data_IF_410689603087
#
_entry.id   IF_410689603087
#
_cell.length_a   1.000
_cell.length_b   1.000
_cell.length_c   1.000
_cell.angle_alpha   90.00
_cell.angle_beta   90.00
_cell.angle_gamma   90.00
#
_symmetry.space_group_name_H-M   'P 1'
#
loop_
_entity.id
_entity.type
_entity.pdbx_description
1 polymer ?
#
# COMPACT_ATOMS: atom_id res chain seq x y z
N UNK A 1 -25.25 -7.33 -52.42
CA UNK A 1 -25.37 -7.91 -53.24
C UNK A 1 -24.91 -9.35 -53.19
N UNK A 2 -25.72 -10.88 -53.52
CA UNK A 2 -27.22 -10.75 -53.52
C UNK A 2 -28.06 -11.79 -52.49
N UNK A 3 -29.38 -12.31 -52.60
CA UNK A 3 -29.40 -12.86 -53.78
C UNK A 3 -30.73 -13.28 -54.30
N UNK A 4 -30.44 -14.43 -55.37
CA UNK A 4 -31.79 -15.13 -55.92
C UNK A 4 -33.13 -14.93 -55.54
N UNK A 5 -34.30 -14.69 -56.24
CA UNK A 5 -35.19 -16.34 -56.48
C UNK A 5 -36.41 -15.74 -57.64
N UNK A 6 -36.50 -16.00 -58.77
CA UNK A 6 -37.52 -16.57 -59.44
C UNK A 6 -38.23 -17.41 -58.61
N UNK A 7 -39.52 -18.03 -58.95
CA UNK A 7 -40.05 -18.82 -60.21
C UNK A 7 -41.13 -18.62 -60.54
N UNK A 8 -41.78 -18.97 -61.83
CA UNK A 8 -42.98 -19.10 -62.48
C UNK A 8 -44.44 -19.28 -62.17
N UNK A 9 -45.08 -19.14 -62.79
CA UNK A 9 -46.63 -19.82 -63.09
C UNK A 9 -47.74 -20.31 -62.68
N UNK A 10 -49.14 -19.62 -62.78
CA UNK A 10 -50.26 -20.84 -63.35
C UNK A 10 -51.48 -19.68 -63.10
N UNK A 11 -52.05 -19.49 -64.40
CA UNK A 11 -52.84 -20.36 -65.61
C UNK A 11 -53.99 -20.73 -64.78
N UNK A 12 -55.27 -20.19 -65.12
CA UNK A 12 -56.84 -20.62 -65.53
C UNK A 12 -57.56 -19.38 -65.84
N UNK A 13 -58.15 -19.04 -66.89
CA UNK A 13 -59.40 -19.76 -67.87
C UNK A 13 -60.58 -19.57 -67.10
N UNK A 14 -61.83 -19.31 -67.72
CA UNK A 14 -62.06 -19.34 -69.20
C UNK A 14 -63.37 -18.86 -69.79
N UNK A 15 -64.04 -18.32 -71.37
CA UNK A 15 -65.16 -18.86 -71.51
C UNK A 15 -66.36 -17.56 -71.09
N UNK A 16 -67.58 -17.51 -72.32
CA UNK A 16 -68.05 -17.90 -73.25
C UNK A 16 -68.99 -16.07 -73.54
N UNK A 17 -68.99 -16.06 -75.02
CA UNK A 17 -70.24 -16.88 -75.72
C UNK A 17 -71.44 -16.17 -76.06
N UNK A 18 -71.49 -15.04 -77.19
CA UNK A 18 -72.40 -14.91 -77.65
C UNK A 18 -73.90 -15.35 -77.65
N UNK A 19 -75.18 -14.26 -77.53
CA UNK A 19 -76.00 -14.76 -78.93
C UNK A 19 -76.94 -13.41 -78.92
N UNK A 20 -77.16 -12.99 -80.67
CA UNK A 20 -78.44 -12.42 -81.24
C UNK A 20 -79.68 -12.94 -80.34
N UNK A 21 -81.25 -12.19 -80.52
CA UNK A 21 -82.23 -12.56 -81.84
C UNK A 21 -82.83 -11.09 -82.16
N UNK A 22 -82.63 -10.99 -83.45
CA UNK A 22 -84.12 -11.34 -84.45
C UNK A 22 -84.96 -10.01 -84.43
N UNK A 23 -85.02 -9.82 -85.38
CA UNK A 23 -86.26 -8.89 -86.17
C UNK A 23 -88.22 -8.70 -85.60
N UNK A 24 -88.39 -7.74 -86.48
CA UNK A 24 -89.42 -8.74 -87.20
C UNK A 24 -89.96 -7.83 -88.70
N UNK A 25 -89.56 -7.94 -89.51
CA UNK A 25 -90.58 -7.68 -90.82
C UNK A 25 -91.90 -8.44 -91.08
N UNK A 26 -93.21 -7.91 -91.74
CA UNK A 26 -94.11 -8.45 -92.77
C UNK A 26 -94.70 -7.16 -92.79
N UNK A 27 -95.47 -6.80 -94.05
CA UNK A 27 -96.06 -7.35 -94.92
C UNK A 27 -97.64 -7.04 -94.76
N UNK A 28 -97.90 -6.32 -95.93
CA UNK A 28 -98.71 -6.85 -97.30
C UNK A 28 -99.40 -5.26 -97.66
N UNK A 29 -99.61 -4.93 -98.91
CA UNK A 29 -99.62 -4.99 -100.40
C UNK A 29 -101.08 -5.49 -100.27
N UNK A 30 -101.65 -4.97 -102.07
CA UNK A 30 -103.12 -5.05 -102.67
C UNK A 30 -104.11 -3.80 -102.63
N UNK A 31 -104.92 -3.78 -103.24
CA UNK A 31 -104.69 -4.01 -104.73
C UNK A 31 -105.75 -2.67 -105.40
N UNK A 32 -106.05 -2.48 -106.72
CA UNK A 32 -106.54 -2.05 -107.33
C UNK A 32 -108.41 -2.94 -108.09
N UNK A 33 -109.19 -1.90 -107.65
CA UNK A 33 -110.36 -2.44 -108.75
C UNK A 33 -111.42 -1.20 -108.82
N UNK A 34 -112.35 -0.24 -109.20
CA UNK A 34 -112.46 -0.44 -110.61
C UNK A 34 -114.41 -0.72 -109.99
N UNK A 35 -115.02 0.06 -109.90
CA UNK A 35 -116.43 0.08 -110.96
C UNK A 35 -117.52 -0.66 -110.31
N UNK A 36 -118.62 -0.37 -109.79
CA UNK A 36 -119.93 -0.17 -110.36
C UNK A 36 -121.04 0.54 -109.74
N UNK A 37 -121.81 1.40 -110.44
CA UNK A 37 -123.26 1.89 -109.64
C UNK A 37 -123.91 2.18 -111.29
N UNK A 38 -124.91 1.10 -111.30
CA UNK A 38 -126.14 0.86 -111.99
C UNK A 38 -127.55 1.29 -111.60
N UNK A 39 -128.17 1.82 -112.43
CA UNK A 39 -129.84 2.27 -112.50
C UNK A 39 -130.27 2.71 -111.56
N UNK A 40 -131.29 4.07 -111.96
CA UNK A 40 -132.74 3.30 -112.60
C UNK A 40 -133.95 5.10 -112.76
N UNK A 41 -134.07 4.86 -113.78
CA UNK A 41 -135.19 6.04 -114.73
C UNK A 41 -136.35 5.09 -114.43
N UNK A 42 -137.54 5.50 -114.33
CA UNK A 42 -138.04 6.73 -113.85
C UNK A 42 -139.50 6.54 -113.96
N UNK A 43 -140.37 7.25 -113.03
CA UNK A 43 -141.69 7.03 -112.41
C UNK A 43 -142.56 7.65 -113.50
N UNK A 44 -143.72 7.20 -113.20
CA UNK A 44 -145.12 7.98 -113.57
C UNK A 44 -145.83 8.77 -112.50
N UNK A 45 -146.82 9.82 -113.25
CA UNK A 45 -146.77 10.85 -111.95
C UNK A 45 -148.14 10.61 -111.46
N UNK A 46 -148.27 10.57 -109.80
CA UNK A 46 -149.14 10.62 -109.03
C UNK A 46 -148.69 10.65 -107.50
N UNK A 47 -147.30 10.20 -107.35
CA UNK A 47 -147.07 10.05 -105.89
C UNK A 47 -145.41 11.24 -105.41
N UNK A 48 -145.94 12.56 -106.11
CA UNK A 48 -144.71 13.92 -105.74
C UNK A 48 -145.24 14.52 -104.73
N UNK A 49 -145.88 13.97 -103.55
CA UNK A 49 -146.38 14.89 -102.49
C UNK A 49 -146.20 14.06 -101.14
N UNK A 50 -146.07 13.26 -101.02
CA UNK A 50 -145.37 12.19 -99.68
C UNK A 50 -144.37 11.66 -99.72
N UNK A 51 -142.83 12.16 -100.70
CA UNK A 51 -141.79 11.71 -100.71
C UNK A 51 -140.50 13.32 -100.23
N UNK A 52 -141.77 14.06 -100.02
CA UNK A 52 -140.88 15.63 -99.80
C UNK A 52 -140.33 15.64 -98.34
N UNK A 53 -142.09 15.32 -97.37
CA UNK A 53 -140.89 15.33 -95.95
C UNK A 53 -140.56 14.44 -95.53
N UNK A 54 -140.22 13.27 -96.03
CA UNK A 54 -139.39 12.62 -95.16
C UNK A 54 -138.19 12.91 -95.50
N UNK A 55 -137.48 13.13 -96.91
CA UNK A 55 -136.23 13.43 -97.01
C UNK A 55 -135.84 14.95 -96.29
N UNK A 56 -136.44 15.97 -95.61
CA UNK A 56 -135.65 16.81 -94.98
C UNK A 56 -135.37 16.60 -93.52
N UNK A 57 -135.93 15.49 -92.82
CA UNK A 57 -135.86 14.81 -91.95
C UNK A 57 -134.57 14.20 -91.75
N UNK A 58 -134.39 13.37 -92.60
CA UNK A 58 -132.92 12.72 -92.72
C UNK A 58 -131.37 13.29 -93.37
N UNK A 59 -132.17 14.66 -93.76
CA UNK A 59 -131.22 15.77 -93.82
C UNK A 59 -130.45 16.45 -92.77
N UNK A 60 -131.37 16.78 -92.03
CA UNK A 60 -131.13 17.06 -90.39
C UNK A 60 -130.29 16.17 -89.68
N UNK A 61 -130.51 14.62 -89.51
CA UNK A 61 -130.12 13.58 -88.79
C UNK A 61 -128.10 13.97 -89.58
N UNK A 62 -128.66 13.93 -90.98
CA UNK A 62 -126.66 13.77 -91.27
C UNK A 62 -125.98 14.43 -90.99
N UNK A 63 -126.68 16.15 -90.81
CA UNK A 63 -125.94 17.34 -90.50
C UNK A 63 -125.43 17.49 -89.34
N UNK A 64 -126.11 16.76 -88.49
CA UNK A 64 -126.27 16.30 -86.81
C UNK A 64 -124.81 15.50 -86.44
N UNK A 65 -124.52 14.13 -87.21
CA UNK A 65 -123.53 13.17 -87.01
C UNK A 65 -122.48 13.92 -87.95
N UNK A 66 -122.34 14.82 -89.16
CA UNK A 66 -121.51 15.62 -89.53
C UNK A 66 -120.25 16.43 -88.48
N UNK A 67 -121.31 16.94 -87.99
CA UNK A 67 -120.91 18.07 -86.86
C UNK A 67 -120.72 17.23 -85.41
N UNK A 68 -120.82 16.33 -85.44
CA UNK A 68 -120.15 15.54 -83.93
C UNK A 68 -118.94 15.25 -84.44
N UNK A 69 -118.95 14.39 -85.75
CA UNK A 69 -117.59 13.93 -86.58
C UNK A 69 -116.83 15.11 -86.60
N UNK A 70 -116.95 16.33 -86.82
CA UNK A 70 -116.66 17.01 -87.15
C UNK A 70 -115.84 18.24 -85.83
N UNK A 71 -116.34 18.09 -84.60
CA UNK A 71 -116.34 18.26 -83.06
C UNK A 71 -114.75 17.05 -82.73
N UNK A 72 -115.47 15.80 -82.96
CA UNK A 72 -114.34 14.72 -82.66
C UNK A 72 -112.66 15.11 -83.26
N UNK A 73 -113.18 15.27 -84.18
CA UNK A 73 -111.59 15.56 -85.64
C UNK A 73 -110.80 16.49 -85.02
N UNK A 74 -112.01 18.03 -84.36
CA UNK A 74 -111.24 18.62 -84.28
C UNK A 74 -110.62 18.71 -82.51
N UNK A 75 -111.23 17.67 -82.02
CA UNK A 75 -110.74 17.32 -80.77
C UNK A 75 -109.59 16.35 -80.76
N UNK A 76 -109.43 15.00 -81.80
CA UNK A 76 -108.52 14.57 -82.04
C UNK A 76 -107.25 15.20 -82.73
N UNK A 77 -106.89 16.70 -83.49
CA UNK A 77 -106.02 17.14 -83.84
C UNK A 77 -105.70 18.04 -82.56
N UNK A 78 -106.72 18.49 -81.81
CA UNK A 78 -106.00 19.79 -81.15
C UNK A 78 -105.31 18.66 -79.75
N UNK A 79 -106.05 17.92 -79.66
CA UNK A 79 -105.07 16.67 -78.44
C UNK A 79 -103.74 15.77 -79.31
N UNK A 80 -103.08 15.53 -80.24
CA UNK A 80 -102.40 15.89 -81.32
C UNK A 80 -101.48 16.86 -81.55
N UNK A 81 -101.97 17.66 -81.70
CA UNK A 81 -101.16 19.13 -81.55
C UNK A 81 -100.84 19.40 -80.53
N UNK A 82 -101.78 19.47 -79.27
CA UNK A 82 -100.91 19.25 -77.40
C UNK A 82 -100.17 18.18 -77.95
N UNK A 83 -100.24 17.24 -77.83
CA UNK A 83 -99.38 16.33 -77.56
C UNK A 83 -97.38 16.20 -78.34
N UNK A 84 -97.91 17.10 -79.45
CA UNK A 84 -97.00 17.27 -80.15
C UNK A 84 -96.06 18.21 -79.74
N UNK A 85 -96.86 19.47 -79.36
CA UNK A 85 -96.29 20.57 -78.11
C UNK A 85 -95.24 19.62 -76.87
N UNK A 86 -95.96 19.00 -76.12
CA UNK A 86 -95.91 18.44 -74.99
C UNK A 86 -94.49 17.48 -75.23
N UNK A 87 -93.85 16.62 -76.81
CA UNK A 87 -93.32 16.13 -77.39
C UNK A 87 -92.00 16.76 -76.90
N UNK A 88 -92.59 18.10 -77.89
CA UNK A 88 -91.39 19.13 -78.13
C UNK A 88 -90.79 19.58 -77.11
N UNK A 89 -91.35 19.90 -75.91
CA UNK A 89 -91.09 20.50 -74.85
C UNK A 89 -90.02 19.46 -74.06
N UNK A 90 -90.78 18.40 -73.84
CA UNK A 90 -89.70 17.15 -73.29
C UNK A 90 -88.22 16.78 -73.99
N UNK A 91 -88.53 17.10 -75.13
CA UNK A 91 -87.20 17.28 -76.27
C UNK A 91 -86.53 18.30 -75.74
N UNK A 92 -86.89 19.55 -75.48
CA UNK A 92 -86.07 20.53 -75.56
C UNK A 92 -85.38 20.62 -73.60
N UNK A 93 -86.32 19.89 -73.07
CA UNK A 93 -85.99 19.44 -71.24
C UNK A 93 -84.95 18.65 -71.57
N UNK A 94 -85.05 16.96 -72.50
CA UNK A 94 -83.77 16.13 -72.49
C UNK A 94 -82.49 16.95 -72.68
N UNK A 95 -82.68 17.76 -73.44
CA UNK A 95 -81.51 18.18 -74.23
C UNK A 95 -80.76 19.45 -73.23
N UNK A 96 -81.46 20.30 -72.33
CA UNK A 96 -81.22 21.24 -71.48
C UNK A 96 -80.36 20.59 -70.11
N UNK A 97 -80.95 19.08 -70.24
CA UNK A 97 -80.28 17.77 -68.79
C UNK A 97 -79.15 17.95 -69.56
N UNK A 98 -79.23 17.30 -70.67
CA UNK A 98 -77.97 16.68 -71.39
C UNK A 98 -76.98 18.12 -71.38
N UNK A 99 -77.04 18.98 -71.38
CA UNK A 99 -76.12 20.14 -71.23
C UNK A 99 -76.10 20.33 -69.86
N UNK A 100 -76.22 20.58 -69.03
CA UNK A 100 -76.46 20.59 -67.47
C UNK A 100 -75.10 19.68 -66.90
N UNK A 101 -75.46 17.76 -67.57
CA UNK A 101 -74.79 17.14 -67.34
C UNK A 101 -73.17 17.11 -67.92
N UNK A 102 -73.22 17.41 -68.84
CA UNK A 102 -72.14 17.97 -69.71
C UNK A 102 -71.62 19.15 -68.75
N UNK A 103 -71.86 20.10 -68.37
CA UNK A 103 -70.89 21.39 -67.77
C UNK A 103 -71.07 20.58 -66.13
N UNK A 104 -71.70 19.64 -65.42
CA UNK A 104 -71.43 18.93 -63.87
C UNK A 104 -70.14 18.17 -64.58
N UNK A 105 -70.03 17.54 -65.94
CA UNK A 105 -68.74 16.77 -66.17
C UNK A 105 -67.52 17.54 -65.91
N UNK A 106 -67.72 18.73 -66.42
CA UNK A 106 -66.58 19.48 -66.85
C UNK A 106 -66.14 20.15 -65.16
N UNK A 107 -67.18 20.79 -64.64
CA UNK A 107 -66.98 21.10 -63.46
C UNK A 107 -66.08 19.99 -62.49
N UNK A 108 -66.53 18.96 -62.49
CA UNK A 108 -65.73 17.75 -61.80
C UNK A 108 -64.28 17.58 -62.73
N UNK A 109 -64.38 17.67 -63.65
CA UNK A 109 -62.94 17.28 -64.73
C UNK A 109 -61.98 18.50 -64.49
N UNK A 110 -62.73 19.39 -63.94
CA UNK A 110 -61.98 20.65 -63.70
C UNK A 110 -61.06 20.84 -62.24
N UNK A 111 -62.13 20.69 -60.76
CA UNK A 111 -62.17 19.55 -59.49
C UNK A 111 -61.03 19.16 -59.58
N UNK A 112 -60.99 18.22 -60.28
CA UNK A 112 -60.12 17.07 -60.26
C UNK A 112 -58.58 17.48 -61.00
N UNK A 113 -58.86 18.48 -61.46
CA UNK A 113 -57.05 18.98 -62.23
C UNK A 113 -56.71 19.47 -60.73
N UNK A 114 -57.33 20.27 -60.81
CA UNK A 114 -56.96 21.77 -59.50
C UNK A 114 -56.92 20.64 -57.95
N UNK A 115 -57.10 19.37 -57.55
CA UNK A 115 -56.92 18.24 -56.67
C UNK A 115 -55.40 18.06 -56.82
N UNK A 116 -55.59 17.24 -58.35
CA UNK A 116 -54.09 17.00 -58.67
C UNK A 116 -52.97 18.03 -58.46
N UNK A 117 -53.28 19.39 -59.07
CA UNK A 117 -52.33 20.44 -58.67
C UNK A 117 -51.95 20.70 -57.53
N UNK A 118 -53.02 20.87 -56.08
CA UNK A 118 -52.87 20.61 -55.45
C UNK A 118 -51.93 19.85 -54.42
N UNK A 119 -52.08 18.52 -55.17
CA UNK A 119 -51.42 17.61 -54.33
C UNK A 119 -49.88 17.54 -54.94
N UNK A 120 -49.57 18.09 -56.63
CA UNK A 120 -48.22 18.35 -56.64
C UNK A 120 -47.43 19.27 -56.24
N UNK A 121 -48.23 20.20 -55.64
CA UNK A 121 -47.45 20.98 -54.99
C UNK A 121 -47.25 20.60 -53.55
N UNK A 122 -48.00 20.28 -52.81
CA UNK A 122 -48.13 19.65 -51.64
C UNK A 122 -46.93 18.79 -51.64
N UNK A 123 -46.64 17.63 -52.52
CA UNK A 123 -45.88 16.72 -52.52
C UNK A 123 -43.91 17.86 -52.96
N UNK A 124 -44.36 18.72 -53.86
CA UNK A 124 -43.15 19.29 -54.25
C UNK A 124 -42.65 20.16 -52.81
N UNK A 125 -43.15 20.81 -51.72
CA UNK A 125 -43.05 21.31 -51.01
C UNK A 125 -43.00 20.49 -49.90
N UNK A 126 -43.37 19.46 -49.48
CA UNK A 126 -42.35 18.20 -48.97
C UNK A 126 -41.40 17.76 -49.41
N UNK A 127 -41.00 17.81 -50.26
CA UNK A 127 -40.13 17.64 -50.93
C UNK A 127 -38.91 18.52 -50.57
N UNK A 128 -39.22 19.84 -50.74
CA UNK A 128 -37.95 20.92 -50.44
C UNK A 128 -38.24 20.73 -49.06
N UNK A 129 -38.63 20.61 -48.23
CA UNK A 129 -39.20 20.85 -47.12
C UNK A 129 -37.98 19.33 -46.31
N UNK A 130 -38.20 18.38 -46.56
CA UNK A 130 -37.31 17.21 -46.30
C UNK A 130 -35.62 17.67 -46.93
N UNK A 131 -35.57 18.21 -48.36
CA UNK A 131 -34.20 18.79 -48.66
C UNK A 131 -33.49 19.90 -47.83
N UNK A 132 -34.64 20.53 -47.29
CA UNK A 132 -34.01 21.55 -46.26
C UNK A 132 -33.34 21.51 -45.19
N UNK A 133 -34.37 20.39 -44.19
CA UNK A 133 -34.01 19.80 -43.28
C UNK A 133 -32.82 18.99 -43.39
N UNK A 134 -32.66 18.11 -44.26
CA UNK A 134 -31.20 17.40 -44.57
C UNK A 134 -30.27 18.44 -44.48
N UNK A 135 -30.17 19.20 -45.71
CA UNK A 135 -29.09 20.47 -45.63
C UNK A 135 -28.46 20.98 -44.65
N UNK A 136 -29.53 21.09 -43.74
CA UNK A 136 -29.34 21.80 -42.14
C UNK A 136 -28.79 21.00 -41.42
N UNK A 137 -29.19 19.69 -41.38
CA UNK A 137 -28.53 18.62 -40.67
C UNK A 137 -27.27 18.44 -41.44
N UNK A 138 -27.17 18.00 -42.36
CA UNK A 138 -25.00 18.23 -43.20
C UNK A 138 -24.36 19.06 -42.21
N UNK A 139 -25.07 20.65 -42.09
CA UNK A 139 -24.63 21.72 -41.81
C UNK A 139 -24.05 21.40 -40.08
N UNK A 140 -25.33 21.33 -39.76
CA UNK A 140 -25.26 20.99 -38.58
C UNK A 140 -23.79 19.79 -37.69
N UNK A 141 -24.30 19.02 -38.58
CA UNK A 141 -23.22 17.63 -38.14
C UNK A 141 -21.55 18.29 -38.64
N UNK A 142 -21.20 19.11 -40.11
CA UNK A 142 -19.79 19.33 -40.30
C UNK A 142 -19.57 20.65 -38.49
N UNK A 143 -20.16 20.96 -38.51
CA UNK A 143 -19.73 22.39 -37.05
C UNK A 143 -19.88 21.42 -36.41
N UNK A 144 -19.84 20.50 -35.81
CA UNK A 144 -20.11 19.77 -34.85
C UNK A 144 -18.88 19.01 -34.86
N UNK A 145 -18.58 18.40 -36.34
CA UNK A 145 -17.30 17.65 -36.43
C UNK A 145 -15.75 18.39 -36.39
N UNK A 146 -15.97 20.07 -36.55
CA UNK A 146 -15.23 21.10 -36.63
C UNK A 146 -15.04 21.46 -35.15
N UNK A 147 -15.76 21.66 -34.38
CA UNK A 147 -15.61 21.80 -33.03
C UNK A 147 -15.40 20.51 -32.36
N UNK A 148 -15.67 19.26 -32.48
CA UNK A 148 -14.34 18.18 -32.11
C UNK A 148 -13.38 18.34 -32.21
N UNK A 149 -13.10 18.36 -33.73
CA UNK A 149 -11.39 18.60 -33.64
C UNK A 149 -10.61 19.42 -33.27
N UNK A 150 -11.33 20.94 -33.51
CA UNK A 150 -10.78 22.22 -32.25
C UNK A 150 -10.38 22.19 -30.96
N UNK A 151 -11.21 21.01 -30.21
CA UNK A 151 -11.38 20.67 -28.71
C UNK A 151 -10.26 19.65 -28.52
N UNK A 152 -9.99 18.88 -29.76
CA UNK A 152 -9.19 17.60 -29.68
C UNK A 152 -7.69 18.57 -29.55
N UNK A 153 -7.64 19.06 -30.58
CA UNK A 153 -6.15 20.30 -31.25
C UNK A 153 -5.93 20.38 -29.57
N UNK A 154 -6.54 21.20 -29.13
CA UNK A 154 -6.89 22.14 -27.79
C UNK A 154 -6.06 20.92 -26.66
N UNK A 155 -6.99 20.42 -26.41
CA UNK A 155 -6.45 19.45 -25.27
C UNK A 155 -4.96 18.68 -25.47
N UNK A 156 -4.74 17.99 -27.42
CA UNK A 156 -3.47 17.79 -27.23
C UNK A 156 -2.43 19.15 -26.90
N UNK A 157 -2.53 20.16 -27.19
CA UNK A 157 -1.34 20.92 -27.11
C UNK A 157 -1.44 21.09 -25.32
N UNK A 158 -2.93 21.57 -24.86
CA UNK A 158 -2.64 21.09 -23.03
C UNK A 158 -1.53 20.06 -22.55
N UNK A 159 -2.18 18.77 -23.29
CA UNK A 159 -1.44 17.92 -22.87
C UNK A 159 0.55 17.87 -23.22
N UNK A 160 0.43 18.35 -24.03
CA UNK A 160 1.98 18.53 -24.68
C UNK A 160 2.58 19.38 -23.63
N UNK A 161 2.25 20.46 -23.41
CA UNK A 161 2.32 21.89 -22.31
C UNK A 161 2.39 21.29 -20.54
N UNK A 162 1.69 20.17 -20.94
CA UNK A 162 1.71 19.74 -18.84
C UNK A 162 2.80 18.81 -19.30
N UNK A 163 2.95 17.85 -20.44
CA UNK A 163 4.56 17.28 -20.31
C UNK A 163 5.43 18.14 -19.99
N UNK A 164 5.70 18.47 -20.67
CA UNK A 164 6.83 19.98 -20.53
C UNK A 164 7.23 20.43 -19.57
N UNK A 165 6.21 20.72 -18.73
CA UNK A 165 6.28 21.39 -17.63
C UNK A 165 6.28 20.34 -16.48
N UNK A 166 6.14 19.04 -16.63
CA UNK A 166 6.73 17.55 -15.58
C UNK A 166 7.94 17.75 -15.89
N UNK A 167 8.61 17.56 -17.00
CA UNK A 167 9.94 17.16 -17.29
C UNK A 167 10.85 18.71 -16.66
N UNK A 168 10.27 19.91 -16.66
CA UNK A 168 10.93 20.77 -16.39
C UNK A 168 11.23 20.76 -14.84
N UNK A 169 9.97 20.73 -14.17
CA UNK A 169 9.61 20.08 -12.38
C UNK A 169 10.96 19.15 -12.28
N UNK A 170 10.92 17.63 -12.74
CA UNK A 170 11.66 17.09 -13.14
C UNK A 170 13.04 16.63 -12.69
N UNK A 171 13.60 18.09 -14.00
CA UNK A 171 15.04 18.96 -14.05
C UNK A 171 15.60 19.42 -12.86
N UNK A 172 14.44 20.20 -12.33
CA UNK A 172 14.37 20.94 -11.37
C UNK A 172 15.21 20.42 -10.14
N UNK A 173 13.99 19.45 -9.52
CA UNK A 173 14.23 17.98 -8.61
C UNK A 173 15.35 17.52 -8.86
N UNK A 174 15.97 16.50 -9.93
CA UNK A 174 17.18 16.07 -9.56
C UNK A 174 18.28 17.15 -9.76
N UNK A 175 18.23 18.64 -9.68
CA UNK A 175 19.25 19.67 -9.40
C UNK A 175 19.71 20.04 -8.32
N UNK A 176 17.94 20.00 -7.72
CA UNK A 176 18.12 20.23 -5.77
C UNK A 176 18.65 18.81 -5.49
N UNK A 177 18.46 17.88 -5.85
CA UNK A 177 18.97 16.08 -5.70
C UNK A 177 20.73 16.44 -5.27
N UNK A 178 21.06 16.82 -6.68
CA UNK A 178 22.68 17.06 -6.50
C UNK A 178 23.18 17.89 -5.47
N UNK A 179 22.36 18.84 -5.77
CA UNK A 179 22.82 19.98 -4.98
C UNK A 179 22.92 19.80 -3.66
N UNK A 180 22.09 18.83 -2.76
CA UNK A 180 21.75 18.28 -1.63
C UNK A 180 22.81 17.14 -1.29
N UNK A 181 22.90 16.36 -2.39
CA UNK A 181 23.99 15.45 -1.93
C UNK A 181 25.62 15.88 -2.01
N UNK A 182 25.65 17.13 -2.88
CA UNK A 182 26.96 17.78 -2.96
C UNK A 182 27.43 18.37 -1.46
N UNK A 183 25.96 19.03 -0.64
CA UNK A 183 26.34 19.51 0.44
C UNK A 183 26.29 18.82 1.52
N UNK A 184 25.88 17.63 1.64
CA UNK A 184 25.99 16.43 2.89
C UNK A 184 27.28 16.05 2.81
N UNK A 185 28.13 15.97 0.96
CA UNK A 185 29.37 15.36 1.00
C UNK A 185 30.06 16.51 1.84
N UNK A 186 30.04 17.35 1.58
CA UNK A 186 31.21 18.45 2.56
C UNK A 186 30.54 18.36 3.84
N UNK A 187 29.51 18.50 4.34
CA UNK A 187 29.37 18.29 6.08
C UNK A 187 30.37 16.91 6.31
N UNK A 188 30.29 15.60 5.45
CA UNK A 188 30.60 14.22 5.75
C UNK A 188 32.06 15.15 5.90
N UNK A 189 32.89 15.37 4.98
CA UNK A 189 33.92 15.63 4.99
C UNK A 189 34.54 16.69 6.34
N UNK A 190 33.70 17.76 6.64
CA UNK A 190 33.82 18.39 7.72
C UNK A 190 33.90 17.44 8.95
N UNK A 191 32.89 16.67 9.19
CA UNK A 191 32.77 16.06 10.44
C UNK A 191 34.18 15.03 10.38
N UNK A 192 34.40 14.33 9.43
CA UNK A 192 35.97 13.90 9.00
C UNK A 192 37.12 14.46 9.84
N UNK A 193 37.13 15.59 9.42
CA UNK A 193 38.42 16.90 9.00
C UNK A 193 38.44 16.92 11.27
N UNK A 194 37.16 17.39 11.50
CA UNK A 194 36.93 17.82 12.85
C UNK A 194 36.70 16.39 13.90
N UNK A 195 36.61 14.93 13.55
CA UNK A 195 36.98 13.68 14.08
C UNK A 195 38.73 13.89 14.25
N UNK A 196 39.35 13.92 13.05
CA UNK A 196 41.03 13.37 12.81
C UNK A 196 40.97 14.46 13.82
N UNK A 197 40.98 15.50 13.69
CA UNK A 197 41.34 16.74 14.76
C UNK A 197 41.35 16.52 16.12
N UNK A 198 40.31 16.17 15.99
CA UNK A 198 39.62 15.64 18.07
C UNK A 198 40.28 14.32 18.40
N UNK A 199 41.14 13.26 17.39
CA UNK A 199 41.96 12.36 17.95
C UNK A 199 43.46 12.66 17.93
N UNK A 200 43.73 13.02 16.91
CA UNK A 200 45.01 14.09 17.01
C UNK A 200 45.64 14.67 18.34
N UNK A 201 44.46 15.62 18.83
CA UNK A 201 44.39 16.42 20.24
C UNK A 201 44.58 15.27 21.10
N UNK A 202 43.53 14.12 21.23
CA UNK A 202 43.41 13.30 22.64
C UNK A 202 44.76 12.48 22.40
N UNK A 203 45.16 12.41 21.02
CA UNK A 203 46.71 11.56 21.15
C UNK A 203 47.77 11.98 21.83
N UNK A 204 47.52 13.41 21.37
CA UNK A 204 48.69 14.69 21.63
C UNK A 204 48.58 14.74 23.35
N UNK A 205 47.47 15.01 24.01
CA UNK A 205 47.81 14.76 25.45
C UNK A 205 47.55 13.61 26.06
N UNK A 206 47.64 12.47 25.48
CA UNK A 206 47.93 11.26 26.07
C UNK A 206 49.39 11.14 26.33
N UNK A 207 50.02 11.55 24.91
CA UNK A 207 51.47 11.06 24.52
C UNK A 207 52.30 12.18 25.92
N UNK A 208 51.73 13.40 26.12
CA UNK A 208 52.16 14.18 27.14
C UNK A 208 51.97 13.65 28.29
N UNK A 209 51.10 13.52 28.93
CA UNK A 209 50.90 12.60 29.97
C UNK A 209 51.59 11.73 30.45
N UNK A 210 51.55 10.64 29.19
CA UNK A 210 52.88 9.47 29.52
C UNK A 210 54.27 10.06 29.74
N UNK A 211 54.90 10.69 28.92
CA UNK A 211 56.26 11.77 28.78
C UNK A 211 56.11 12.26 30.14
N UNK A 212 55.40 13.08 30.74
CA UNK A 212 55.24 13.57 32.07
C UNK A 212 54.89 12.59 33.28
N UNK A 213 54.59 11.29 33.43
CA UNK A 213 54.73 10.46 34.18
C UNK A 213 55.98 9.95 34.16
N UNK A 214 56.33 9.72 33.32
CA UNK A 214 57.95 8.91 32.80
C UNK A 214 59.28 9.94 33.42
N UNK A 215 58.73 11.53 33.16
CA UNK A 215 59.81 12.34 33.72
C UNK A 215 60.01 12.32 35.23
N UNK A 216 58.48 12.51 36.14
CA UNK A 216 58.57 12.74 37.12
C UNK A 216 58.80 11.00 38.17
N UNK A 217 58.68 10.10 36.98
CA UNK A 217 59.40 8.60 37.24
C UNK A 217 61.17 8.38 37.99
N UNK A 218 61.52 8.82 36.62
CA UNK A 218 62.68 9.52 36.40
C UNK A 218 63.59 10.28 37.35
N UNK A 219 63.07 11.47 37.64
CA UNK A 219 63.10 12.21 38.56
C UNK A 219 63.04 11.24 40.08
N UNK A 220 62.38 11.20 40.68
CA UNK A 220 61.92 10.20 41.86
C UNK A 220 63.10 9.26 41.96
N UNK A 221 63.12 8.67 41.06
CA UNK A 221 64.59 7.69 40.72
C UNK A 221 65.79 8.25 40.90
N UNK A 222 65.89 9.44 40.36
CA UNK A 222 67.34 10.41 40.94
C UNK A 222 67.27 10.75 42.20
N UNK A 223 66.45 11.14 42.65
CA UNK A 223 66.36 11.72 43.71
C UNK A 223 66.78 10.78 44.88
N UNK A 224 66.47 9.47 45.14
CA UNK A 224 66.48 8.27 45.87
C UNK A 224 67.82 7.15 45.38
N UNK A 225 68.30 7.60 44.58
CA UNK A 225 69.21 7.32 43.95
C UNK A 225 70.65 7.94 44.70
N UNK A 226 70.47 9.22 44.94
CA UNK A 226 71.29 10.40 45.27
C UNK A 226 70.71 10.36 47.14
N UNK A 227 70.27 10.01 47.77
CA UNK A 227 69.40 9.84 48.72
C UNK A 227 70.58 8.63 49.21
N UNK A 228 70.53 7.81 48.55
CA UNK A 228 71.51 6.77 49.07
C UNK A 228 72.71 6.90 49.04
N UNK A 229 73.33 7.72 47.76
CA UNK A 229 74.58 7.89 47.58
C UNK A 229 75.13 8.82 49.12
N UNK A 230 74.26 9.89 48.99
CA UNK A 230 74.85 10.87 50.41
C UNK A 230 74.50 10.19 51.73
N UNK A 231 73.77 8.97 52.03
CA UNK A 231 73.70 8.14 53.07
C UNK A 231 75.20 7.31 53.09
N UNK A 232 75.50 6.70 52.02
CA UNK A 232 77.07 5.89 51.67
C UNK A 232 77.53 6.83 52.15
N UNK A 233 77.81 7.97 51.43
CA UNK A 233 78.81 8.81 51.72
C UNK A 233 79.31 8.98 53.01
N UNK A 234 78.31 9.81 54.07
CA UNK A 234 77.93 9.93 55.19
C UNK A 234 78.72 9.14 55.87
N UNK A 235 78.20 7.66 55.56
CA UNK A 235 78.53 6.52 56.37
C UNK A 235 80.42 6.10 56.20
N UNK A 236 80.75 6.41 54.80
CA UNK A 236 82.16 6.58 54.85
C UNK A 236 82.92 7.17 55.15
N UNK A 237 82.39 8.66 55.42
CA UNK A 237 83.23 9.80 56.14
C UNK A 237 83.08 9.41 57.61
N UNK A 238 82.30 8.78 57.81
CA UNK A 238 82.34 8.45 59.45
C UNK A 238 82.97 7.29 59.90
N UNK A 239 83.08 6.18 59.02
CA UNK A 239 84.20 5.13 58.93
C UNK A 239 85.35 5.76 58.97
N UNK A 240 86.03 6.34 58.14
CA UNK A 240 86.98 7.16 57.83
C UNK A 240 87.66 7.49 59.06
N UNK A 241 86.94 8.63 59.50
CA UNK A 241 86.87 9.29 60.83
C UNK A 241 87.21 8.30 61.90
N UNK A 242 85.97 7.40 62.64
CA UNK A 242 86.59 6.19 63.13
C UNK A 242 88.00 5.42 62.73
N UNK A 243 88.59 5.27 61.63
CA UNK A 243 89.97 4.61 61.76
C UNK A 243 91.00 5.57 61.41
N UNK A 244 90.73 7.20 61.46
CA UNK A 244 91.64 7.58 61.85
C UNK A 244 91.86 7.99 63.08
N UNK A 245 90.68 7.85 64.10
CA UNK A 245 90.94 8.17 65.36
C UNK A 245 91.34 6.58 66.32
N UNK A 246 90.65 5.65 65.90
CA UNK A 246 91.15 4.09 65.92
C UNK A 246 93.40 4.46 65.38
N UNK A 247 93.66 4.65 64.64
CA UNK A 247 95.15 4.90 63.54
C UNK A 247 95.76 5.97 65.12
N UNK A 248 94.85 7.28 65.47
CA UNK A 248 95.63 8.04 66.19
C UNK A 248 96.27 7.35 67.65
N UNK A 249 95.08 6.42 68.37
CA UNK A 249 95.60 5.93 70.03
C UNK A 249 95.88 4.70 69.65
N UNK A 250 96.48 3.98 68.37
CA UNK A 250 97.16 3.23 68.21
C UNK A 250 98.90 3.79 68.56
N UNK A 251 98.60 4.68 67.55
CA UNK A 251 100.04 5.64 67.87
C UNK A 251 100.84 6.40 68.64
N UNK A 252 99.57 6.95 69.83
CA UNK A 252 99.28 7.40 70.79
C UNK A 252 100.01 6.26 72.20
N UNK A 253 98.78 4.58 71.81
CA UNK A 253 99.65 3.71 72.59
C UNK A 253 101.08 2.80 72.04
N UNK A 254 101.52 3.24 71.07
CA UNK A 254 103.07 2.99 70.85
C UNK A 254 103.67 3.76 71.43
N UNK A 255 103.63 5.45 71.09
CA UNK A 255 104.78 5.93 71.68
C UNK A 255 104.11 6.68 73.22
N UNK A 256 103.23 6.18 74.07
CA UNK A 256 103.22 5.69 75.49
C UNK A 256 103.82 4.63 75.61
N UNK A 257 104.08 3.55 74.93
CA UNK A 257 104.34 2.24 75.18
C UNK A 257 106.69 3.25 75.26
N UNK A 258 106.40 3.34 74.25
CA UNK A 258 107.95 4.33 73.29
C UNK A 258 108.68 4.59 75.02
N UNK A 259 107.77 5.46 75.28
CA UNK A 259 107.52 7.15 76.58
C UNK A 259 107.86 5.79 77.57
N UNK A 260 107.35 4.97 78.09
CA UNK A 260 107.01 4.21 78.73
C UNK A 260 108.28 3.32 79.28
N UNK A 261 108.83 2.62 77.90
CA UNK A 261 109.94 1.91 77.48
C UNK A 261 111.50 2.97 77.95
N UNK A 262 111.13 3.91 77.35
CA UNK A 262 112.16 5.56 77.45
C UNK A 262 112.85 5.35 78.82
N UNK A 263 111.47 5.39 80.06
CA UNK A 263 111.08 6.08 81.71
C UNK A 263 111.59 4.54 82.37
N UNK A 264 111.37 3.32 81.59
CA UNK A 264 111.93 1.96 82.32
C UNK A 264 112.94 1.78 81.97
N UNK A 265 113.80 1.93 80.82
CA UNK A 265 115.06 2.55 80.27
C UNK A 265 115.84 2.88 81.76
N UNK A 266 115.53 4.72 82.08
CA UNK A 266 116.22 5.32 82.99
C UNK A 266 115.71 4.78 84.24
N UNK A 267 114.82 4.37 84.37
CA UNK A 267 114.37 3.48 85.93
C UNK A 267 115.74 2.15 86.22
N UNK A 268 115.59 1.45 85.21
CA UNK A 268 116.72 0.55 84.69
C UNK A 268 118.27 0.85 84.78
N UNK A 269 118.36 1.92 83.93
CA UNK A 269 119.64 1.90 84.92
C UNK A 269 119.89 2.66 85.99
N UNK A 270 119.10 3.59 86.83
CA UNK A 270 119.42 3.77 88.05
C UNK A 270 118.99 2.54 88.45
N UNK A 271 118.03 1.58 88.45
CA UNK A 271 118.47 -0.17 89.31
C UNK A 271 119.41 -0.39 88.76
N UNK A 272 120.30 -0.34 88.02
CA UNK A 272 121.46 -1.39 87.43
C UNK A 272 122.63 -0.25 88.57
N UNK A 273 122.10 0.80 88.48
CA UNK A 273 123.68 1.31 89.88
C UNK A 273 122.79 1.00 91.01
N UNK A 274 121.56 0.26 91.29
CA UNK A 274 121.83 0.23 92.58
C UNK A 274 121.59 -1.52 92.68
N UNK A 275 121.20 -2.10 91.78
CA UNK A 275 121.58 -3.66 91.77
C UNK A 275 123.27 -4.31 91.82
N UNK A 276 124.19 -3.17 91.33
CA UNK A 276 125.09 -3.03 91.81
C UNK A 276 125.50 -3.28 92.91
N UNK A 277 124.58 -2.53 94.34
CA UNK A 277 124.76 -2.56 95.49
C UNK A 277 124.11 -3.94 95.96
N UNK A 278 123.06 -4.03 95.62
CA UNK A 278 122.18 -5.50 96.16
C UNK A 278 122.71 -6.86 95.09
N UNK A 279 123.22 -6.67 94.14
CA UNK A 279 123.79 -8.14 94.02
C UNK A 279 124.87 -8.68 94.99
N UNK A 280 125.31 -7.72 95.72
CA UNK A 280 125.79 -8.61 96.82
C UNK A 280 124.94 -8.77 98.24
N UNK A 281 124.18 -8.52 98.08
CA UNK A 281 123.03 -9.21 99.27
C UNK A 281 122.26 -9.97 98.68
N UNK A 282 121.70 -10.09 97.24
CA UNK A 282 120.81 -11.69 97.17
C UNK A 282 121.16 -12.74 96.64
N UNK A 283 122.71 -13.28 96.68
CA UNK A 283 122.78 -14.25 96.07
C UNK A 283 122.34 -15.40 97.31
N UNK A 284 121.55 -14.87 98.35
CA UNK A 284 121.03 -15.99 99.75
C UNK A 284 119.68 -16.37 99.47
N UNK A 285 118.76 -15.34 98.43
CA UNK A 285 117.37 -15.70 98.20
C UNK A 285 117.18 -16.54 97.07
N UNK A 286 118.06 -17.44 96.23
CA UNK A 286 117.90 -17.80 94.89
C UNK A 286 117.28 -19.40 95.32
N UNK A 287 117.25 -19.65 96.47
CA UNK A 287 117.30 -21.27 97.06
C UNK A 287 115.81 -21.79 97.13
N UNK A 288 114.92 -20.76 97.28
CA UNK A 288 113.87 -21.11 98.12
C UNK A 288 112.54 -20.94 97.16
N UNK A 289 112.83 -20.37 95.96
CA UNK A 289 111.71 -20.35 94.45
C UNK A 289 111.66 -21.36 94.08
N UNK A 290 112.66 -22.23 93.40
CA UNK A 290 112.49 -23.67 93.20
C UNK A 290 111.57 -24.53 93.21
N UNK A 291 111.01 -24.43 94.43
CA UNK A 291 110.09 -25.55 95.40
C UNK A 291 108.72 -25.54 94.75
N UNK A 292 108.24 -23.93 94.40
CA UNK A 292 106.66 -23.25 94.24
C UNK A 292 106.60 -23.50 92.66
N UNK A 293 107.57 -23.51 91.74
CA UNK A 293 107.09 -23.89 90.60
C UNK A 293 106.23 -25.21 90.55
N UNK A 294 106.40 -26.34 91.20
CA UNK A 294 106.37 -27.71 91.21
C UNK A 294 104.57 -28.14 90.94
N UNK A 295 103.59 -27.04 91.89
CA UNK A 295 102.16 -27.20 92.61
C UNK A 295 101.53 -26.77 91.63
N UNK A 296 101.26 -26.16 90.31
CA UNK A 296 100.62 -25.30 89.49
C UNK A 296 99.85 -26.31 88.50
N UNK A 297 100.36 -27.35 88.29
CA UNK A 297 100.14 -27.65 86.67
C UNK A 297 98.79 -28.45 86.19
N UNK A 298 98.74 -29.21 87.09
CA UNK A 298 97.27 -30.44 87.32
C UNK A 298 95.96 -29.72 87.22
N UNK A 299 96.11 -27.55 87.77
CA UNK A 299 94.69 -27.26 87.69
C UNK A 299 94.33 -26.68 86.32
N UNK A 300 95.30 -26.33 85.23
CA UNK A 300 95.60 -25.74 84.39
C UNK A 300 94.83 -26.51 83.26
N UNK A 301 94.96 -28.06 83.45
CA UNK A 301 94.89 -28.72 82.48
C UNK A 301 93.13 -29.00 82.22
N UNK A 302 92.58 -29.62 83.52
CA UNK A 302 91.01 -29.37 83.12
C UNK A 302 90.75 -28.45 83.34
N UNK A 303 90.39 -26.96 83.52
CA UNK A 303 90.15 -25.73 83.02
C UNK A 303 89.74 -25.52 81.24
N UNK A 304 91.28 -26.07 80.87
CA UNK A 304 90.93 -25.95 79.24
C UNK A 304 89.99 -26.75 78.32
N UNK A 305 89.75 -28.04 79.09
CA UNK A 305 88.93 -28.98 78.64
C UNK A 305 87.63 -28.60 78.96
N UNK A 306 87.06 -27.99 79.83
CA UNK A 306 85.98 -27.39 79.73
C UNK A 306 85.46 -26.24 79.24
N UNK A 307 86.27 -25.07 79.05
CA UNK A 307 86.61 -24.08 77.89
C UNK A 307 85.98 -24.91 76.45
N UNK A 308 86.34 -25.86 76.19
CA UNK A 308 86.12 -26.23 74.48
C UNK A 308 85.07 -27.16 74.66
N UNK A 309 84.24 -27.83 75.54
CA UNK A 309 82.97 -28.25 75.73
C UNK A 309 82.20 -27.04 75.49
N UNK A 310 82.09 -25.50 76.41
CA UNK A 310 81.18 -24.61 76.63
C UNK A 310 81.35 -24.27 75.17
N UNK A 311 82.37 -23.93 74.81
CA UNK A 311 82.35 -23.46 72.93
C UNK A 311 81.80 -24.58 72.03
N UNK A 312 82.44 -25.66 72.40
CA UNK A 312 81.15 -26.50 70.90
C UNK A 312 79.58 -26.38 71.27
N UNK A 313 78.98 -25.91 72.51
CA UNK A 313 77.53 -25.75 72.99
C UNK A 313 77.37 -24.18 72.58
N UNK A 314 78.36 -23.51 72.12
CA UNK A 314 77.97 -21.83 72.46
C UNK A 314 77.51 -21.57 70.80
N UNK A 315 78.43 -22.95 69.71
CA UNK A 315 77.94 -22.73 68.32
C UNK A 315 77.41 -23.21 67.78
N UNK A 316 76.39 -24.63 68.64
CA UNK A 316 75.50 -25.18 68.62
C UNK A 316 74.32 -24.22 68.65
N UNK A 317 74.27 -23.48 70.03
CA UNK A 317 73.29 -22.72 70.30
C UNK A 317 73.02 -21.20 69.47
N UNK A 318 74.39 -20.57 68.92
CA UNK A 318 74.32 -20.29 67.91
C UNK A 318 73.68 -20.10 66.48
N UNK A 319 74.33 -21.56 65.85
CA UNK A 319 73.52 -22.40 64.81
C UNK A 319 71.41 -22.60 64.99
N UNK A 320 71.45 -23.02 66.74
CA UNK A 320 69.55 -22.79 66.67
C UNK A 320 69.10 -21.82 66.27
N UNK A 321 69.59 -20.58 66.79
CA UNK A 321 68.77 -19.20 66.87
C UNK A 321 69.32 -18.82 65.51
N UNK A 322 69.75 -19.25 64.81
CA UNK A 322 69.83 -19.02 63.09
C UNK A 322 68.38 -19.49 62.61
N UNK A 323 67.97 -20.65 63.00
CA UNK A 323 67.30 -21.78 62.44
C UNK A 323 65.78 -20.92 63.03
N UNK A 324 66.00 -20.79 64.27
CA UNK A 324 64.76 -20.16 64.86
C UNK A 324 64.09 -18.98 64.36
N UNK A 325 65.25 -17.99 63.79
CA UNK A 325 64.97 -16.40 63.13
C UNK A 325 64.30 -16.99 61.77
N UNK A 326 65.18 -17.43 61.02
CA UNK A 326 64.57 -17.89 59.86
C UNK A 326 63.20 -18.60 59.99
N UNK A 327 63.05 -19.72 60.44
CA UNK A 327 61.73 -20.35 60.91
C UNK A 327 60.65 -19.26 60.90
N UNK A 328 61.13 -18.23 62.08
CA UNK A 328 59.94 -17.44 62.48
C UNK A 328 59.65 -16.49 61.19
N UNK A 329 60.79 -15.98 60.36
CA UNK A 329 60.62 -15.16 59.68
C UNK A 329 59.60 -16.07 57.84
N UNK A 330 59.65 -17.41 57.80
CA UNK A 330 59.03 -18.26 57.23
C UNK A 330 56.66 -18.06 57.63
N UNK A 331 57.59 -18.34 59.06
CA UNK A 331 56.13 -18.27 59.80
C UNK A 331 55.36 -16.70 59.61
N UNK A 332 55.91 -15.94 59.92
CA UNK A 332 55.62 -14.66 59.16
C UNK A 332 54.94 -14.64 57.96
N UNK A 333 55.42 -14.52 57.03
CA UNK A 333 55.09 -14.67 55.86
C UNK A 333 54.47 -15.71 55.53
N UNK A 334 53.54 -17.07 56.22
CA UNK A 334 53.09 -18.02 55.51
C UNK A 334 51.71 -17.28 56.42
N UNK A 335 51.49 -16.75 57.38
CA UNK A 335 50.81 -15.95 58.33
C UNK A 335 50.12 -14.83 57.81
N UNK A 336 51.12 -13.99 56.65
CA UNK A 336 50.47 -13.20 56.27
C UNK A 336 49.73 -13.61 54.70
N UNK A 337 50.43 -14.79 53.94
CA UNK A 337 49.38 -15.43 52.94
C UNK A 337 48.14 -16.27 52.84
N UNK A 338 47.60 -16.67 54.26
CA UNK A 338 46.92 -17.17 54.80
C UNK A 338 46.30 -16.25 55.28
N UNK A 339 46.29 -14.69 55.92
CA UNK A 339 45.25 -13.38 56.03
C UNK A 339 44.75 -13.10 54.72
N UNK A 340 45.89 -12.78 53.96
CA UNK A 340 45.19 -12.42 52.51
C UNK A 340 44.36 -13.30 51.55
N UNK A 341 44.41 -14.49 51.75
CA UNK A 341 44.08 -15.38 51.15
C UNK A 341 42.70 -15.71 51.44
N UNK A 342 42.64 -15.81 53.09
CA UNK A 342 41.37 -15.60 53.75
C UNK A 342 40.50 -14.30 53.29
N UNK A 343 41.05 -12.81 52.84
CA UNK A 343 40.51 -11.84 52.44
C UNK A 343 39.70 -11.77 51.65
N UNK A 344 40.57 -12.68 50.34
CA UNK A 344 40.11 -12.66 48.76
C UNK A 344 39.21 -14.15 48.91
N UNK A 345 39.49 -15.19 49.55
CA UNK A 345 38.16 -16.08 49.49
C UNK A 345 36.89 -15.89 50.67
N UNK A 346 37.02 -14.40 51.49
CA UNK A 346 35.61 -14.50 51.77
C UNK A 346 35.01 -13.00 50.76
N UNK A 347 35.58 -11.86 49.80
CA UNK A 347 35.61 -11.15 48.90
C UNK A 347 34.81 -11.89 47.72
N UNK A 348 35.70 -13.01 47.54
CA UNK A 348 34.76 -14.35 46.49
C UNK A 348 33.63 -14.83 46.92
N UNK A 349 33.54 -15.45 48.21
CA UNK A 349 32.15 -15.74 48.61
C UNK A 349 31.37 -14.72 48.38
N UNK A 350 31.49 -13.54 48.92
CA UNK A 350 30.55 -12.14 48.85
C UNK A 350 29.76 -12.20 47.60
N UNK A 351 30.94 -12.36 46.09
CA UNK A 351 30.65 -12.14 45.04
C UNK A 351 29.60 -13.43 44.52
N UNK A 352 30.08 -14.28 44.97
CA UNK A 352 29.23 -16.00 44.41
C UNK A 352 27.78 -15.97 45.03
N UNK A 353 27.68 -15.06 46.34
CA UNK A 353 26.29 -15.31 47.42
C UNK A 353 25.21 -14.06 46.17
N UNK A 354 26.02 -12.92 45.75
CA UNK A 354 25.50 -11.88 44.31
C UNK A 354 24.78 -12.25 43.56
N UNK A 355 25.89 -12.94 42.96
CA UNK A 355 25.45 -13.81 41.55
C UNK A 355 24.62 -14.78 42.06
N UNK A 356 24.37 -15.61 43.23
CA UNK A 356 23.16 -17.02 42.94
C UNK A 356 22.46 -16.11 43.54
N UNK A 357 22.45 -15.17 44.04
CA UNK A 357 20.94 -14.16 44.40
C UNK A 357 20.34 -13.81 42.96
N UNK A 358 21.05 -13.41 42.06
CA UNK A 358 20.65 -12.50 40.43
C UNK A 358 19.98 -14.06 39.88
N UNK A 359 20.72 -14.68 39.63
CA UNK A 359 20.47 -15.98 39.17
C UNK A 359 18.86 -16.93 39.54
N UNK A 360 18.89 -16.56 40.88
CA UNK A 360 17.71 -16.74 41.16
C UNK A 360 16.16 -15.97 41.42
N UNK A 361 16.73 -14.91 41.12
CA UNK A 361 15.73 -13.99 41.21
C UNK A 361 15.32 -13.58 39.54
N UNK A 362 16.52 -13.99 38.94
CA UNK A 362 16.14 -14.16 37.42
C UNK A 362 15.58 -15.41 37.01
N UNK A 363 15.40 -16.69 37.38
CA UNK A 363 14.88 -17.72 37.18
C UNK A 363 13.42 -17.39 38.23
N UNK A 364 13.09 -16.68 39.34
CA UNK A 364 11.76 -16.49 39.38
C UNK A 364 10.73 -15.76 38.51
N UNK A 365 11.50 -14.59 38.33
CA UNK A 365 10.62 -14.19 37.15
C UNK A 365 10.61 -14.33 35.60
N UNK A 366 11.46 -15.32 35.45
CA UNK A 366 11.34 -16.26 33.59
C UNK A 366 9.74 -17.58 34.26
N UNK A 367 10.09 -17.79 35.67
CA UNK A 367 8.79 -18.82 35.38
C UNK A 367 7.49 -18.01 35.67
N UNK A 368 7.74 -16.54 36.41
CA UNK A 368 6.86 -15.66 36.58
C UNK A 368 6.10 -15.41 35.45
N UNK A 369 6.85 -14.67 33.91
CA UNK A 369 6.52 -14.51 33.06
C UNK A 369 5.93 -15.48 32.34
N UNK A 370 6.71 -17.38 32.46
CA UNK A 370 6.11 -18.03 31.84
C UNK A 370 4.24 -18.47 32.13
N UNK A 371 3.89 -18.27 33.26
CA UNK A 371 2.63 -18.56 34.01
C UNK A 371 1.49 -17.44 33.73
N UNK A 372 2.80 -16.26 33.13
CA UNK A 372 1.64 -15.28 33.06
C UNK A 372 1.24 -15.31 31.70
N UNK A 373 2.29 -15.80 30.87
CA UNK A 373 1.70 -15.51 29.60
C UNK A 373 1.08 -17.05 29.27
N UNK A 374 1.06 -17.66 29.94
CA UNK A 374 0.44 -19.73 29.92
C UNK A 374 -0.99 -18.88 30.27
N UNK A 375 -1.50 -17.91 31.09
CA UNK A 375 -2.94 -18.12 31.72
C UNK A 375 -3.38 -16.87 30.76
N UNK A 376 -2.56 -15.95 29.97
CA UNK A 376 -3.40 -14.90 29.12
C UNK A 376 -3.79 -15.95 28.02
N UNK A 377 -2.87 -17.23 27.59
CA UNK A 377 -3.14 -18.08 26.65
C UNK A 377 -4.09 -18.64 26.64
N UNK A 378 -4.08 -19.43 27.93
CA UNK A 378 -5.17 -20.31 28.42
C UNK A 378 -6.59 -19.42 28.48
N UNK A 379 -6.45 -17.98 28.65
CA UNK A 379 -7.89 -17.56 28.87
C UNK A 379 -8.71 -16.72 27.03
N UNK A 380 -7.13 -16.36 26.64
CA UNK A 380 -7.48 -16.47 25.10
C UNK A 380 -8.12 -17.93 24.70
N UNK A 381 -7.94 -19.00 25.28
CA UNK A 381 -8.18 -19.91 24.16
C UNK A 381 -9.88 -20.39 24.83
N UNK A 382 -9.83 -20.18 25.92
CA UNK A 382 -10.93 -20.46 26.77
C UNK A 382 -12.46 -19.65 26.11
N UNK A 383 -11.77 -18.18 26.07
CA UNK A 383 -13.04 -17.38 24.99
C UNK A 383 -13.06 -17.75 23.83
N UNK A 384 -12.38 -18.06 22.71
CA UNK A 384 -12.23 -18.86 21.77
C UNK A 384 -13.40 -20.02 21.42
N UNK A 385 -12.77 -21.16 22.58
CA UNK A 385 -13.69 -22.05 22.85
C UNK A 385 -15.20 -21.70 22.88
N UNK A 386 -15.62 -20.85 23.99
CA UNK A 386 -16.84 -20.31 24.64
C UNK A 386 -17.50 -19.50 23.03
N UNK A 387 -16.97 -18.76 22.19
CA UNK A 387 -17.15 -18.36 21.17
C UNK A 387 -17.68 -19.48 20.19
N UNK A 388 -16.77 -20.37 20.00
CA UNK A 388 -17.09 -21.74 19.16
C UNK A 388 -18.06 -22.19 19.77
N UNK A 389 -18.42 -22.59 20.66
CA UNK A 389 -19.76 -23.16 21.28
C UNK A 389 -20.85 -22.06 21.09
N UNK A 390 -21.21 -21.15 21.44
CA UNK A 390 -22.09 -20.22 21.50
C UNK A 390 -22.33 -19.86 19.71
N UNK A 391 -21.13 -20.31 18.36
CA UNK A 391 -21.64 -20.38 17.11
C UNK A 391 -22.19 -21.54 17.02
N UNK A 392 -21.84 -22.74 17.38
CA UNK A 392 -22.53 -24.24 17.59
C UNK A 392 -24.04 -24.12 17.54
N UNK A 393 -24.33 -23.61 19.13
CA UNK A 393 -25.37 -23.37 19.27
C UNK A 393 -26.40 -22.74 18.46
N UNK A 394 -25.95 -21.76 17.83
CA UNK A 394 -26.88 -20.76 17.47
C UNK A 394 -26.75 -21.25 15.67
N UNK A 395 -25.78 -22.04 15.09
CA UNK A 395 -25.99 -22.82 13.91
C UNK A 395 -26.87 -24.31 14.37
N UNK A 396 -27.18 -24.80 15.55
CA UNK A 396 -28.07 -26.06 15.78
C UNK A 396 -29.38 -25.40 15.63
N UNK A 397 -29.79 -24.37 16.45
CA UNK A 397 -30.97 -23.78 16.46
C UNK A 397 -31.02 -23.51 15.04
N UNK A 398 -30.52 -22.59 14.22
CA UNK A 398 -31.06 -22.87 12.55
C UNK A 398 -31.23 -23.83 11.73
N UNK A 399 -30.62 -24.60 12.36
CA UNK A 399 -30.49 -26.12 11.08
C UNK A 399 -32.41 -26.55 11.97
N UNK A 400 -32.84 -26.49 12.95
CA UNK A 400 -33.28 -26.88 13.71
C UNK A 400 -34.58 -26.30 13.08
N UNK A 401 -34.39 -24.75 13.21
CA UNK A 401 -35.60 -23.99 12.06
C UNK A 401 -35.72 -24.37 10.52
N UNK A 402 -34.75 -24.23 10.15
CA UNK A 402 -34.81 -24.78 8.41
C UNK A 402 -35.53 -26.23 8.42
N UNK A 403 -34.84 -27.21 9.28
CA UNK A 403 -35.63 -28.35 9.10
C UNK A 403 -36.83 -28.41 9.51
N UNK A 404 -37.54 -27.76 10.43
CA UNK A 404 -39.12 -27.66 10.51
C UNK A 404 -39.62 -26.76 9.55
N UNK A 405 -39.08 -25.20 9.02
CA UNK A 405 -39.40 -24.97 7.71
C UNK A 405 -39.76 -26.06 6.15
N UNK A 406 -38.89 -27.03 6.31
CA UNK A 406 -38.80 -27.89 4.98
C UNK A 406 -39.58 -28.55 5.20
N UNK A 407 -40.03 -29.36 6.84
CA UNK A 407 -41.18 -30.51 7.12
C UNK A 407 -42.59 -29.66 6.82
N UNK A 408 -42.83 -29.03 6.84
CA UNK A 408 -43.84 -27.61 6.89
C UNK A 408 -44.10 -27.68 5.51
N UNK A 409 -43.40 -26.70 4.41
CA UNK A 409 -43.25 -26.90 3.24
C UNK A 409 -43.71 -27.37 1.96
N UNK A 410 -44.10 -28.72 2.61
CA UNK A 410 -44.36 -29.62 1.57
C UNK A 410 -44.01 -29.74 -0.03
N UNK A 411 -42.68 -29.25 -0.39
CA UNK A 411 -41.79 -29.10 -1.45
C UNK A 411 -41.46 -30.02 -2.32
N UNK A 412 -41.25 -30.51 -3.21
CA UNK A 412 -40.13 -31.84 -3.87
C UNK A 412 -38.98 -31.43 -3.14
N UNK A 413 -38.43 -32.24 -2.65
CA UNK A 413 -37.09 -32.23 -1.72
C UNK A 413 -35.66 -32.05 -3.15
N UNK A 414 -35.78 -32.43 -4.15
CA UNK A 414 -34.82 -32.18 -4.87
C UNK A 414 -35.14 -30.92 -5.59
N UNK A 415 -35.75 -30.43 -5.92
CA UNK A 415 -36.13 -28.89 -6.50
C UNK A 415 -35.44 -28.04 -5.33
N UNK A 416 -35.80 -28.15 -3.72
CA UNK A 416 -34.98 -27.30 -2.84
C UNK A 416 -34.00 -27.57 -2.81
N UNK A 417 -33.46 -28.75 -2.97
CA UNK A 417 -31.83 -28.99 -2.67
C UNK A 417 -30.91 -28.30 -4.17
N UNK A 418 -31.45 -28.43 -5.28
CA UNK A 418 -31.17 -27.38 -6.26
C UNK A 418 -30.78 -26.08 -6.09
N UNK A 419 -32.31 -25.60 -5.62
CA UNK A 419 -31.77 -24.05 -5.14
C UNK A 419 -31.04 -23.61 -4.36
N UNK A 420 -30.73 -24.59 -2.86
CA UNK A 420 -29.84 -24.72 -2.03
C UNK A 420 -28.32 -24.67 -2.76
N UNK A 421 -28.23 -25.43 -3.84
CA UNK A 421 -27.02 -25.69 -4.41
C UNK A 421 -26.46 -24.84 -4.61
N UNK A 422 -27.23 -23.99 -5.62
CA UNK A 422 -27.12 -23.00 -6.45
C UNK A 422 -26.72 -21.74 -5.25
N UNK A 423 -27.84 -21.54 -4.52
CA UNK A 423 -27.30 -20.53 -3.67
C UNK A 423 -26.11 -20.56 -2.84
N UNK A 424 -25.94 -21.60 -2.44
CA UNK A 424 -24.65 -22.06 -1.51
C UNK A 424 -23.10 -21.53 -3.09
N UNK A 425 -23.39 -22.09 -4.07
CA UNK A 425 -22.68 -21.47 -5.11
C UNK A 425 -22.59 -20.14 -4.94
N UNK A 426 -23.67 -19.11 -5.30
CA UNK A 426 -23.64 -18.15 -5.12
C UNK A 426 -22.92 -17.54 -3.93
N UNK A 427 -23.07 -17.85 -2.81
CA UNK A 427 -22.68 -17.78 -1.92
C UNK A 427 -20.91 -18.13 -1.61
N UNK A 428 -20.48 -19.00 -1.80
CA UNK A 428 -19.43 -19.30 -1.89
C UNK A 428 -17.96 -18.49 -2.81
N UNK A 429 -18.74 -17.66 -4.07
CA UNK A 429 -18.69 -17.39 -5.25
C UNK A 429 -18.17 -15.72 -4.53
N UNK A 430 -19.27 -15.07 -4.09
CA UNK A 430 -19.07 -14.13 -3.17
C UNK A 430 -18.26 -13.72 -2.57
N UNK A 431 -18.15 -15.07 -1.49
CA UNK A 431 -16.96 -15.22 -0.36
C UNK A 431 -15.76 -15.00 -0.59
N UNK A 432 -15.37 -15.81 -2.05
CA UNK A 432 -14.03 -15.66 -2.90
C UNK A 432 -13.62 -14.59 -3.31
N UNK A 433 -14.48 -13.64 -4.06
CA UNK A 433 -14.43 -12.05 -4.45
C UNK A 433 -14.28 -11.28 -2.96
N UNK A 434 -14.73 -11.56 -1.85
CA UNK A 434 -14.60 -10.92 -0.78
C UNK A 434 -12.84 -11.20 -0.20
N UNK A 435 -12.69 -12.51 -0.09
CA UNK A 435 -11.24 -12.72 0.38
C UNK A 435 -10.38 -12.17 -0.81
N UNK A 436 -10.66 -11.93 -1.91
CA UNK A 436 -9.63 -11.16 -3.14
C UNK A 436 -9.67 -9.48 -3.11
N UNK A 437 -10.87 -9.32 -2.90
CA UNK A 437 -10.71 -7.65 -2.64
C UNK A 437 -9.74 -7.39 -1.17
N UNK A 438 -9.84 -8.14 0.01
CA UNK A 438 -9.68 -8.33 1.18
C UNK A 438 -7.94 -8.05 1.03
N UNK A 439 -7.47 -8.94 0.02
CA UNK A 439 -6.01 -9.33 -0.09
C UNK A 439 -5.98 -8.07 -0.59
N UNK A 440 -6.22 -7.65 -1.77
CA UNK A 440 -5.79 -6.86 -2.67
C UNK A 440 -5.56 -5.18 -1.96
N UNK A 441 -7.03 -4.99 -1.07
CA UNK A 441 -7.16 -4.00 -0.33
C UNK A 441 -5.36 -4.05 0.82
N UNK A 442 -5.21 -5.41 1.30
CA UNK A 442 -4.10 -5.65 2.15
C UNK A 442 -3.01 -5.36 1.66
N UNK A 443 -2.86 -5.31 0.19
CA UNK A 443 -1.30 -5.44 -0.36
C UNK A 443 -0.98 -3.71 -0.88
N UNK A 444 -2.63 -3.26 -1.24
CA UNK A 444 -2.42 -1.98 -1.30
C UNK A 444 -2.43 -0.86 0.17
N UNK A 445 -2.48 -1.35 0.96
CA UNK A 445 -2.20 -0.96 2.48
C UNK A 445 -0.41 -0.75 2.77
N UNK A 446 -0.49 -1.86 2.55
CA UNK A 446 1.05 -2.67 2.80
C UNK A 446 2.33 -1.70 1.67
N UNK A 447 1.61 -1.74 0.04
CA UNK A 447 2.17 -0.40 -0.60
C UNK A 447 1.77 1.08 -0.11
N UNK A 448 1.47 1.11 0.53
CA UNK A 448 0.84 2.66 0.72
C UNK A 448 2.26 2.68 2.13
N UNK A 449 1.95 1.64 2.93
CA UNK A 449 3.04 1.96 4.34
C UNK A 449 4.52 1.88 4.59
N UNK A 450 4.32 1.11 2.82
CA UNK A 450 5.93 0.86 2.62
C UNK A 450 6.76 2.11 1.72
N UNK A 451 5.22 2.63 0.94
CA UNK A 451 5.90 4.08 0.33
C UNK A 451 6.21 4.78 1.37
N UNK A 452 4.83 4.99 2.61
CA UNK A 452 5.05 6.07 3.56
C UNK A 452 6.48 6.30 4.03
N UNK A 453 6.97 4.75 4.78
CA UNK A 453 7.99 4.38 5.20
C UNK A 453 9.04 5.24 4.47
N UNK A 454 9.05 4.86 3.02
CA UNK A 454 10.12 5.20 2.21
C UNK A 454 10.02 6.73 1.89
N UNK A 455 9.20 7.17 2.33
CA UNK A 455 8.36 8.96 2.48
C UNK A 455 9.35 9.44 4.04
N UNK A 456 9.02 8.87 4.60
CA UNK A 456 9.35 8.97 6.04
C UNK A 456 11.03 9.26 6.40
N UNK A 457 11.60 8.28 5.54
CA UNK A 457 12.78 7.93 5.51
C UNK A 457 13.68 8.49 4.69
N UNK A 458 12.92 9.34 3.72
CA UNK A 458 13.86 10.49 3.52
C UNK A 458 13.57 11.57 3.65
N UNK A 459 12.45 11.67 4.23
CA UNK A 459 12.15 13.49 5.23
C UNK A 459 13.19 13.55 6.04
N UNK A 460 13.76 12.44 6.85
CA UNK A 460 14.22 12.16 8.06
C UNK A 460 15.72 12.39 7.12
N UNK A 461 16.24 11.05 6.16
CA UNK A 461 17.26 11.90 5.80
C UNK A 461 17.39 13.19 5.17
N UNK A 462 16.66 13.84 4.65
CA UNK A 462 16.53 15.46 4.83
C UNK A 462 16.52 16.74 5.50
N UNK A 463 16.47 15.60 6.90
CA UNK A 463 17.05 16.44 8.19
C UNK A 463 15.11 17.20 8.94
N UNK A 464 13.90 16.94 8.27
CA UNK A 464 13.13 17.24 8.55
C UNK A 464 12.17 16.06 9.54
N UNK A 465 11.76 16.59 11.03
CA UNK A 465 10.91 15.84 11.75
C UNK A 465 9.73 15.40 11.61
N UNK A 466 9.34 14.43 11.55
CA UNK A 466 8.03 14.13 10.88
C UNK A 466 6.95 15.02 11.93
N UNK A 467 6.76 14.78 13.42
CA UNK A 467 6.66 15.94 14.29
C UNK A 467 5.81 17.09 14.09
N UNK A 468 7.19 18.14 13.25
CA UNK A 468 6.74 19.29 12.78
C UNK A 468 5.83 19.61 11.53
N UNK A 469 4.96 18.78 11.12
CA UNK A 469 4.29 18.83 9.81
C UNK A 469 3.10 18.60 10.34
N UNK A 470 2.56 18.83 11.23
CA UNK A 470 1.19 19.14 11.62
C UNK A 470 0.42 17.99 10.71
N UNK A 471 0.43 16.96 10.28
CA UNK A 471 -0.22 15.85 9.78
C UNK A 471 -1.25 15.52 10.54
N UNK A 472 -2.82 15.30 10.22
CA UNK A 472 -3.20 14.43 11.18
C UNK A 472 -3.34 12.99 11.17
N UNK A 473 -3.18 12.31 12.32
CA UNK A 473 -3.00 11.27 13.05
C UNK A 473 -3.01 10.00 12.38
N UNK A 474 -3.42 9.75 10.88
CA UNK A 474 -4.17 8.97 9.78
C UNK A 474 -3.08 8.20 9.44
N UNK A 475 -2.03 7.91 9.77
CA UNK A 475 -1.15 7.61 8.90
C UNK A 475 -0.60 6.76 10.00
N UNK A 476 -0.67 6.15 11.16
CA UNK A 476 -0.30 4.72 11.82
C UNK A 476 -1.08 3.63 11.60
#
# INVERSE_FOLDING_TARGET
MGPKKEPAKVKKSAAAGKDKPIAPKKKKWKADKAGDEDKSAPLSPKEMKVKMESLEVDKIKEEQERNFVQLERDKIASFLEIKKKELEQAKVELRVKDRHLEELEERHQDEIKVYNQKMKHLLYEQYNNIAAAKAEHEVALKLLREQIAKREMELLSEQLGLKEKIRELELAYEDTIKQVKLDHGKELTKMKQEYDANEKELQSKTEKKIKSIREDCELRRKQEVHEVEERKNTHINELMKKHEKAFTEIKCYYNDITQNNLDLIKTLKEDVTDMKKKEAANEKLMYDIAQENKRLTEPLTKALKEVEVLKKQLANYEKDKLSLQQARASLAEHSKLVKNLEFENGALQQRFDELKNERDDLHKQFEMGVFELQQKSNLKNLLIQRKVQVLEETLEKKDAQLGEVAALGNRDPNTVQIVKDNINHTIDSKNKEIRQLRYELGKMTKAYKDLSNAFKTKLVQYGVPLEEMGLPYYMS
#
